data_IF_398928852809
#
_entry.id   IF_398928852809
#
_cell.length_a   1.000
_cell.length_b   1.000
_cell.length_c   1.000
_cell.angle_alpha   90.00
_cell.angle_beta   90.00
_cell.angle_gamma   90.00
#
_symmetry.space_group_name_H-M   'P 1'
#
loop_
_entity.id
_entity.type
_entity.pdbx_description
1 polymer ?
#
# COMPACT_ATOMS: atom_id res chain seq x y z
N UNK A 1 -24.21 55.70 32.89
CA UNK A 1 -24.02 55.59 31.66
C UNK A 1 -22.59 54.39 31.01
N UNK A 2 -21.23 54.87 31.68
CA UNK A 2 -20.30 53.56 31.53
C UNK A 2 -20.68 52.12 31.44
N UNK A 3 -21.67 51.90 32.98
CA UNK A 3 -22.45 50.48 32.56
C UNK A 3 -22.66 50.03 31.38
N UNK A 4 -23.30 50.82 30.55
CA UNK A 4 -24.47 50.45 29.46
C UNK A 4 -23.47 50.27 28.18
N UNK A 5 -22.18 51.05 28.25
CA UNK A 5 -21.46 51.27 26.94
C UNK A 5 -20.28 49.97 27.19
N UNK A 6 -19.97 49.93 28.30
CA UNK A 6 -19.53 48.07 28.35
C UNK A 6 -19.91 47.43 28.30
N UNK A 7 -21.73 46.94 28.46
CA UNK A 7 -22.26 45.82 28.04
C UNK A 7 -22.49 45.75 26.34
N UNK A 8 -22.72 46.92 25.48
CA UNK A 8 -23.08 47.01 23.90
C UNK A 8 -21.63 46.84 23.84
N UNK A 9 -20.46 47.09 23.58
CA UNK A 9 -19.28 46.31 23.38
C UNK A 9 -18.90 45.07 24.00
N UNK A 10 -19.62 44.85 24.64
CA UNK A 10 -19.09 42.93 24.87
C UNK A 10 -20.28 42.45 23.59
N UNK A 11 -21.32 42.77 23.65
CA UNK A 11 -22.48 41.99 22.70
C UNK A 11 -21.65 42.54 21.05
N UNK A 12 -21.07 43.32 20.77
CA UNK A 12 -20.83 43.54 19.95
C UNK A 12 -19.59 42.42 19.25
N UNK A 13 -18.42 42.24 20.43
CA UNK A 13 -17.30 41.40 20.48
C UNK A 13 -17.69 39.99 20.62
N UNK A 14 -18.54 39.66 20.96
CA UNK A 14 -19.08 38.32 20.92
C UNK A 14 -20.15 38.27 19.71
N UNK A 15 -20.26 38.94 19.24
CA UNK A 15 -21.13 39.07 17.70
C UNK A 15 -20.01 39.31 16.80
N UNK A 16 -18.75 39.27 16.56
CA UNK A 16 -17.22 39.52 15.72
C UNK A 16 -16.83 37.89 15.73
N UNK A 17 -16.61 37.72 17.55
CA UNK A 17 -16.00 36.39 17.52
C UNK A 17 -17.12 35.07 16.97
N UNK A 18 -18.33 35.15 16.91
CA UNK A 18 -19.01 34.82 16.32
C UNK A 18 -18.95 34.53 14.75
N UNK A 19 -19.18 35.44 14.16
CA UNK A 19 -18.28 35.95 12.80
C UNK A 19 -17.26 35.51 12.29
N UNK A 20 -16.31 35.48 13.14
CA UNK A 20 -14.95 35.00 12.80
C UNK A 20 -14.90 33.31 12.77
N UNK A 21 -15.90 32.63 14.11
CA UNK A 21 -15.91 31.38 13.98
C UNK A 21 -16.67 30.96 12.74
N UNK A 22 -17.46 31.57 12.60
CA UNK A 22 -18.57 31.13 11.41
C UNK A 22 -17.42 31.00 9.80
N UNK A 23 -16.96 32.30 9.96
CA UNK A 23 -15.95 32.49 8.91
C UNK A 23 -15.12 31.18 8.76
N UNK A 24 -14.53 31.08 9.67
CA UNK A 24 -13.39 29.89 10.10
C UNK A 24 -13.94 28.40 9.45
N UNK A 25 -15.20 28.41 10.41
CA UNK A 25 -15.76 26.73 9.89
C UNK A 25 -16.09 26.83 8.14
N UNK A 26 -16.78 28.02 7.38
CA UNK A 26 -16.81 27.69 6.22
C UNK A 26 -15.55 27.74 5.54
N UNK A 27 -14.50 28.33 6.01
CA UNK A 27 -13.17 27.78 5.40
C UNK A 27 -12.84 26.47 5.56
N UNK A 28 -12.65 26.28 6.48
CA UNK A 28 -12.50 24.63 6.95
C UNK A 28 -13.44 23.71 5.80
N UNK A 29 -14.92 23.87 6.12
CA UNK A 29 -15.78 23.55 4.97
C UNK A 29 -15.49 23.23 3.64
N UNK A 30 -14.89 24.79 3.20
CA UNK A 30 -14.41 24.60 1.95
C UNK A 30 -13.58 24.19 1.59
N UNK A 31 -12.69 24.10 2.45
CA UNK A 31 -10.93 23.25 2.30
C UNK A 31 -11.31 21.57 2.42
N UNK A 32 -12.32 21.11 3.34
CA UNK A 32 -12.68 19.85 3.45
C UNK A 32 -13.71 19.75 1.85
N UNK A 33 -14.20 20.01 1.04
CA UNK A 33 -15.00 19.94 0.19
C UNK A 33 -14.15 20.12 -1.00
N UNK A 34 -13.07 20.90 -1.34
CA UNK A 34 -12.05 21.14 -2.04
C UNK A 34 -11.15 19.78 -2.10
N UNK A 35 -10.84 19.23 -0.91
CA UNK A 35 -10.23 17.95 -0.47
C UNK A 35 -10.68 16.36 -1.29
N UNK A 36 -12.47 16.94 -1.40
CA UNK A 36 -12.64 16.05 -2.37
C UNK A 36 -13.45 15.25 -1.22
N UNK A 37 -14.16 15.43 -0.14
CA UNK A 37 -15.26 15.19 0.61
C UNK A 37 -16.27 15.02 0.28
N UNK A 38 -16.61 15.50 -1.10
CA UNK A 38 -18.45 14.71 -2.33
C UNK A 38 -17.55 14.12 -3.38
N UNK A 39 -16.01 13.86 -3.43
CA UNK A 39 -15.54 13.22 -4.75
C UNK A 39 -16.78 11.30 -4.76
N UNK A 40 -16.99 10.94 -5.65
CA UNK A 40 -17.72 9.94 -6.13
C UNK A 40 -16.66 8.99 -6.56
N UNK A 41 -16.57 7.94 -5.55
CA UNK A 41 -15.92 6.93 -5.63
C UNK A 41 -16.00 5.68 -6.55
N UNK A 42 -15.86 5.78 -7.82
CA UNK A 42 -16.00 4.69 -8.58
C UNK A 42 -15.14 3.73 -8.79
N UNK A 43 -15.43 2.15 -8.53
CA UNK A 43 -14.47 1.34 -8.89
C UNK A 43 -14.64 0.85 -10.22
N UNK A 44 -14.04 0.15 -10.99
CA UNK A 44 -14.16 -0.50 -12.01
C UNK A 44 -13.03 -1.46 -12.47
N UNK A 45 -12.73 -3.03 -13.04
CA UNK A 45 -12.50 -3.68 -13.46
C UNK A 45 -12.33 -3.65 -15.01
N UNK A 46 -11.26 -3.20 -15.11
CA UNK A 46 -10.34 -3.28 -16.84
C UNK A 46 -9.48 -3.45 -17.10
N UNK A 47 -8.31 -2.49 -18.24
CA UNK A 47 -7.59 -2.97 -18.61
C UNK A 47 -7.12 -1.39 -17.85
N UNK A 48 -5.32 -1.71 -17.58
CA UNK A 48 -4.61 -1.04 -16.81
C UNK A 48 -4.93 0.83 -17.51
N UNK A 49 -4.36 1.98 -16.72
CA UNK A 49 -3.94 2.75 -17.42
C UNK A 49 -2.99 3.41 -16.80
N UNK A 50 -1.96 2.16 -16.82
CA UNK A 50 -0.26 2.45 -16.54
C UNK A 50 -0.30 1.28 -17.63
N UNK A 51 1.46 1.60 -18.25
CA UNK A 51 2.14 0.34 -19.03
C UNK A 51 3.00 -0.08 -17.78
N UNK A 52 4.23 -0.94 -18.50
CA UNK A 52 5.17 -0.89 -17.91
C UNK A 52 6.05 0.09 -16.97
N UNK A 53 6.35 -0.36 -15.41
CA UNK A 53 7.15 1.09 -14.87
C UNK A 53 8.27 0.79 -14.21
N UNK A 54 9.33 1.29 -14.56
CA UNK A 54 10.70 1.02 -13.46
C UNK A 54 10.13 1.70 -12.32
N UNK A 55 10.77 1.99 -11.24
CA UNK A 55 10.46 1.93 -10.00
C UNK A 55 12.10 1.97 -9.00
N UNK A 56 11.98 3.61 -8.54
CA UNK A 56 12.97 3.45 -7.50
C UNK A 56 12.67 3.37 -5.79
N UNK A 57 12.48 2.37 -5.30
CA UNK A 57 11.67 2.42 -3.88
C UNK A 57 12.92 1.76 -2.99
N UNK A 58 11.85 1.86 -1.83
CA UNK A 58 12.84 1.68 -0.22
C UNK A 58 11.30 0.78 0.34
N UNK A 59 11.80 -0.82 0.55
CA UNK A 59 10.88 -1.69 1.10
C UNK A 59 11.37 -1.42 2.73
N UNK A 60 10.02 -1.46 3.27
CA UNK A 60 9.89 -1.29 4.76
C UNK A 60 8.43 -2.28 5.67
N UNK A 61 8.91 -2.34 6.64
CA UNK A 61 8.03 -3.70 7.61
C UNK A 61 7.54 -2.58 8.13
N UNK A 62 6.51 -2.57 8.65
CA UNK A 62 5.89 -1.46 10.23
C UNK A 62 4.75 -1.05 9.68
N UNK A 63 4.10 0.26 10.40
CA UNK A 63 3.14 0.56 10.14
C UNK A 63 2.74 1.48 8.94
N UNK A 64 1.51 1.73 8.12
CA UNK A 64 1.59 2.35 7.21
C UNK A 64 1.77 3.74 7.36
N UNK A 65 1.42 4.37 8.37
CA UNK A 65 1.05 5.83 8.98
C UNK A 65 3.01 6.40 8.70
N UNK A 66 4.06 5.81 8.76
CA UNK A 66 5.33 5.92 8.70
C UNK A 66 5.94 6.01 6.78
N UNK A 67 5.00 5.74 6.19
CA UNK A 67 5.35 5.56 4.71
C UNK A 67 5.18 7.41 4.05
N UNK A 68 4.47 8.13 4.92
CA UNK A 68 4.95 9.70 4.73
C UNK A 68 6.13 9.91 4.63
N UNK A 69 6.80 9.74 5.40
CA UNK A 69 8.63 9.86 5.43
C UNK A 69 8.95 9.27 4.60
N UNK A 70 9.13 8.15 3.61
CA UNK A 70 9.74 7.67 2.33
C UNK A 70 8.85 8.76 1.04
N UNK A 71 7.87 9.02 1.50
CA UNK A 71 7.27 10.01 0.18
C UNK A 71 8.12 10.97 0.50
N UNK A 72 8.91 11.58 1.42
CA UNK A 72 9.24 12.75 1.87
C UNK A 72 10.79 12.84 0.68
N UNK A 73 11.10 11.40 1.71
CA UNK A 73 12.43 11.27 1.00
C UNK A 73 12.87 11.21 -0.25
N UNK A 74 11.57 10.31 -1.26
CA UNK A 74 11.77 10.49 -2.22
C UNK A 74 11.24 11.97 -3.00
N UNK A 75 10.44 12.58 -2.53
CA UNK A 75 10.78 14.14 -3.41
C UNK A 75 11.14 14.68 -3.15
N UNK A 76 12.80 14.37 -1.80
CA UNK A 76 13.50 15.45 -1.66
C UNK A 76 14.71 15.19 -2.98
N UNK A 77 14.93 13.82 -3.30
CA UNK A 77 15.37 13.66 -4.51
C UNK A 77 15.58 14.32 -6.06
N UNK A 78 14.09 14.27 -6.11
CA UNK A 78 13.47 15.14 -7.15
C UNK A 78 11.83 14.64 -7.31
N UNK A 79 11.20 16.57 -7.14
CA UNK A 79 10.45 16.58 -7.17
C UNK A 79 9.21 16.08 -8.50
N UNK A 80 9.73 15.85 -9.89
CA UNK A 80 9.05 16.06 -10.99
C UNK A 80 8.66 14.50 -10.90
N UNK A 81 9.29 13.58 -10.35
CA UNK A 81 8.66 12.14 -10.66
C UNK A 81 7.40 12.07 -9.98
N UNK A 82 6.68 10.89 -10.55
CA UNK A 82 5.39 10.33 -9.75
C UNK A 82 5.91 9.56 -8.30
N UNK A 83 5.04 9.79 -7.74
CA UNK A 83 5.01 8.77 -6.38
C UNK A 83 4.54 7.59 -6.53
N UNK A 84 4.67 6.36 -6.04
CA UNK A 84 4.02 5.41 -6.13
C UNK A 84 4.24 4.61 -4.72
N UNK A 85 3.21 3.72 -3.74
CA UNK A 85 2.97 3.09 -2.77
C UNK A 85 2.57 1.94 -3.25
N UNK A 86 3.57 0.51 -2.73
CA UNK A 86 3.08 -0.52 -2.94
C UNK A 86 2.43 -1.38 -1.60
N UNK A 87 1.44 -1.77 -1.33
CA UNK A 87 0.98 -2.32 -0.10
C UNK A 87 0.56 -4.17 -0.05
N UNK A 88 1.34 -4.19 0.69
CA UNK A 88 1.60 -5.79 0.50
C UNK A 88 0.61 -6.74 1.10
N UNK A 89 -0.17 -5.96 2.30
CA UNK A 89 -0.97 -6.79 3.43
C UNK A 89 -2.30 -5.84 3.65
N UNK A 90 -3.20 -6.16 4.71
CA UNK A 90 -4.43 -5.55 4.84
C UNK A 90 -4.18 -5.25 6.17
N UNK A 91 -4.44 -3.89 6.55
CA UNK A 91 -3.67 -3.24 7.90
C UNK A 91 -4.90 -3.46 8.66
N UNK A 92 -6.41 -3.80 8.18
CA UNK A 92 -7.61 -4.84 9.08
C UNK A 92 -7.34 -5.73 9.17
N UNK A 93 -6.55 -6.70 9.22
CA UNK A 93 -6.43 -8.14 9.13
C UNK A 93 -4.83 -8.55 9.83
N UNK A 94 -3.93 -7.54 9.35
CA UNK A 94 -2.46 -7.91 9.59
C UNK A 94 -2.29 -6.75 10.93
N UNK A 95 -1.19 -7.36 11.93
CA UNK A 95 -0.99 -5.92 12.58
C UNK A 95 0.11 -5.31 11.94
N UNK A 96 0.00 -4.02 12.42
CA UNK A 96 0.45 -2.78 12.02
C UNK A 96 2.16 -3.01 11.89
N UNK A 97 2.85 -3.26 12.94
CA UNK A 97 3.62 -3.68 13.17
C UNK A 97 4.62 -5.11 12.34
N UNK A 98 3.82 -5.96 11.48
CA UNK A 98 4.09 -6.88 10.57
C UNK A 98 3.89 -6.43 9.10
N UNK A 99 3.11 -5.29 8.75
CA UNK A 99 2.48 -5.02 7.80
C UNK A 99 3.90 -4.16 6.86
N UNK A 100 3.72 -5.09 5.02
CA UNK A 100 4.89 -4.75 4.36
C UNK A 100 4.86 -3.97 3.42
N UNK A 101 5.34 -2.77 2.84
CA UNK A 101 5.37 -1.79 2.04
C UNK A 101 5.97 -1.67 1.31
N UNK A 102 6.22 -1.08 0.22
CA UNK A 102 7.22 -0.34 -0.93
C UNK A 102 7.05 0.66 -1.19
N UNK A 103 7.75 2.08 -0.82
CA UNK A 103 7.85 3.62 -1.29
C UNK A 103 8.39 3.75 -2.02
N UNK A 104 8.04 4.32 -3.42
CA UNK A 104 9.08 5.20 -4.22
C UNK A 104 8.90 6.10 -5.51
N UNK A 105 9.47 6.04 -5.98
CA UNK A 105 8.92 6.93 -7.62
C UNK A 105 9.33 6.11 -8.92
N UNK A 106 8.53 6.58 -9.88
CA UNK A 106 8.43 6.35 -11.04
C UNK A 106 9.91 6.82 -12.02
N UNK A 107 10.45 6.07 -11.90
CA UNK A 107 11.88 6.88 -12.96
C UNK A 107 11.29 6.69 -14.48
N UNK A 108 10.52 5.88 -15.16
CA UNK A 108 9.93 5.71 -16.15
C UNK A 108 8.70 4.90 -16.36
N UNK A 109 8.16 5.29 -17.04
CA UNK A 109 6.67 4.18 -18.08
C UNK A 109 6.56 3.81 -19.06
N UNK A 110 6.39 2.65 -19.64
CA UNK A 110 6.32 1.96 -20.98
C UNK A 110 7.70 1.78 -21.54
N UNK A 111 8.23 1.83 -22.71
CA UNK A 111 8.86 1.82 -22.81
C UNK A 111 10.37 2.70 -23.05
N UNK A 112 10.17 3.96 -22.24
CA UNK A 112 11.00 4.50 -21.95
C UNK A 112 12.01 3.98 -20.72
N UNK A 113 13.63 4.31 -21.49
CA UNK A 113 14.62 3.61 -20.53
C UNK A 113 14.41 5.04 -19.51
N UNK A 114 14.68 4.97 -17.66
CA UNK A 114 14.71 5.57 -16.95
C UNK A 114 16.54 6.36 -17.31
N UNK A 115 16.44 7.37 -16.71
CA UNK A 115 17.85 8.46 -17.01
C UNK A 115 18.64 7.94 -15.87
N UNK A 116 20.43 7.34 -16.59
CA UNK A 116 21.17 6.64 -15.78
C UNK A 116 21.32 7.80 -14.19
N UNK A 117 21.59 8.95 -14.40
CA UNK A 117 21.63 9.61 -13.80
C UNK A 117 20.86 9.60 -12.64
N UNK A 118 19.28 9.50 -12.75
CA UNK A 118 18.49 9.44 -12.01
C UNK A 118 18.49 8.48 -11.21
N UNK A 119 18.60 6.90 -11.74
CA UNK A 119 19.54 6.17 -11.24
C UNK A 119 20.46 5.95 -10.33
N UNK A 120 21.38 6.55 -10.34
CA UNK A 120 22.34 6.37 -9.79
C UNK A 120 22.44 7.44 -8.51
N UNK A 121 21.51 8.80 -8.88
CA UNK A 121 20.72 9.10 -7.63
C UNK A 121 20.32 8.90 -6.65
N UNK A 122 19.21 8.07 -7.21
CA UNK A 122 18.00 7.43 -6.08
C UNK A 122 19.14 6.18 -5.40
N UNK A 123 19.89 5.93 -5.97
CA UNK A 123 20.72 4.37 -5.64
C UNK A 123 21.85 4.85 -4.53
N UNK A 124 22.35 6.19 -4.00
CA UNK A 124 23.03 7.23 -3.76
C UNK A 124 22.21 7.41 -2.19
N UNK A 125 21.18 7.47 -2.43
CA UNK A 125 20.53 7.86 -0.79
C UNK A 125 19.42 6.31 -0.86
N UNK A 126 20.00 5.03 -1.38
CA UNK A 126 19.58 4.10 -0.79
C UNK A 126 18.42 3.41 -1.11
N UNK A 127 17.63 3.48 -2.41
CA UNK A 127 16.86 3.18 -3.08
C UNK A 127 17.25 1.91 -4.21
N UNK A 128 16.67 0.92 -4.28
CA UNK A 128 16.78 0.22 -5.24
C UNK A 128 15.60 0.20 -6.26
N UNK A 129 16.21 -0.05 -7.22
CA UNK A 129 15.44 -0.15 -8.67
C UNK A 129 14.63 -1.26 -9.16
N UNK A 130 13.59 -1.35 -9.33
CA UNK A 130 12.99 -2.72 -10.26
C UNK A 130 12.06 -2.40 -10.73
N UNK A 131 11.42 -3.17 -11.60
CA UNK A 131 10.45 -3.16 -12.91
C UNK A 131 8.98 -3.72 -12.80
N UNK A 132 7.95 -2.72 -12.55
CA UNK A 132 6.82 -3.93 -12.76
C UNK A 132 6.23 -4.38 -14.12
N UNK A 133 5.85 -5.25 -14.52
CA UNK A 133 5.42 -5.66 -16.40
C UNK A 133 4.26 -4.56 -16.26
N UNK A 134 3.74 -4.29 -17.49
CA UNK A 134 2.34 -3.97 -17.84
C UNK A 134 1.14 -4.43 -17.32
N UNK A 135 0.26 -4.18 -16.24
CA UNK A 135 -0.80 -5.87 -15.79
C UNK A 135 -1.55 -5.76 -16.59
N UNK A 136 -2.20 -6.99 -16.97
CA UNK A 136 -3.12 -7.29 -18.13
C UNK A 136 -4.36 -6.53 -17.43
N UNK A 137 -4.98 -7.37 -16.01
CA UNK A 137 -6.16 -6.80 -16.13
C UNK A 137 -6.29 -5.91 -14.45
N UNK A 138 -6.96 -4.89 -13.95
CA UNK A 138 -6.74 -4.66 -12.66
C UNK A 138 -8.15 -4.10 -11.91
N UNK A 139 -8.39 -4.20 -10.84
CA UNK A 139 -9.60 -2.85 -10.18
C UNK A 139 -9.12 -1.98 -10.00
N UNK A 140 -9.21 -0.89 -10.62
CA UNK A 140 -8.99 0.48 -10.37
C UNK A 140 -9.90 1.14 -9.89
N UNK A 141 -9.34 2.62 -9.26
CA UNK A 141 -10.21 3.64 -9.12
C UNK A 141 -9.40 5.07 -8.58
N UNK A 142 -9.74 5.85 -8.91
CA UNK A 142 -8.81 7.33 -8.94
C UNK A 142 -9.86 8.12 -7.72
N UNK A 143 -9.19 9.05 -7.20
CA UNK A 143 -9.59 10.24 -6.11
C UNK A 143 -8.56 11.53 -6.18
N UNK A 144 -9.28 12.79 -5.98
CA UNK A 144 -8.22 13.22 -6.14
C UNK A 144 -7.39 13.62 -5.35
N UNK A 145 -6.18 14.63 -5.54
CA UNK A 145 -5.16 14.81 -4.83
C UNK A 145 -5.00 16.18 -4.66
N UNK A 146 -5.64 17.08 -4.71
CA UNK A 146 -5.62 18.52 -4.17
C UNK A 146 -4.28 19.08 -2.51
N UNK A 147 -5.27 18.54 -1.92
CA UNK A 147 -4.29 18.80 -0.43
C UNK A 147 -3.80 16.91 -0.04
N UNK A 148 -2.97 17.15 1.17
CA UNK A 148 -2.56 16.10 1.83
C UNK A 148 -3.89 15.83 2.83
N UNK A 149 -5.06 16.47 2.97
CA UNK A 149 -6.31 15.45 3.39
C UNK A 149 -6.73 14.81 2.48
N UNK A 150 -6.45 14.87 1.18
CA UNK A 150 -7.26 14.11 0.29
C UNK A 150 -6.58 12.46 0.14
N UNK A 151 -5.78 12.56 0.72
CA UNK A 151 -4.51 11.42 1.03
C UNK A 151 -5.76 10.54 1.87
N UNK A 152 -5.62 11.11 3.03
CA UNK A 152 -7.08 10.61 4.29
C UNK A 152 -7.93 10.23 3.52
N UNK A 153 -8.64 10.97 3.37
CA UNK A 153 -9.80 10.99 2.47
C UNK A 153 -10.15 9.60 1.73
N UNK A 154 -8.74 9.61 0.60
CA UNK A 154 -8.82 8.41 0.22
C UNK A 154 -8.85 7.38 0.10
N UNK A 155 -7.74 6.89 1.54
CA UNK A 155 -7.36 5.83 2.07
C UNK A 155 -8.90 5.37 2.67
N UNK A 156 -9.26 6.06 3.45
CA UNK A 156 -10.72 5.97 4.59
C UNK A 156 -12.04 5.62 3.54
N UNK A 157 -12.17 6.49 2.11
CA UNK A 157 -13.40 6.00 1.00
C UNK A 157 -12.85 4.78 0.22
N UNK A 158 -11.55 5.05 -0.65
CA UNK A 158 -10.99 4.26 -1.71
C UNK A 158 -11.21 2.87 -1.05
N UNK A 159 -10.23 2.61 -0.46
CA UNK A 159 -10.04 1.00 -0.06
C UNK A 159 -11.19 0.27 0.49
N UNK A 160 -12.18 0.55 1.33
CA UNK A 160 -13.64 0.02 1.71
C UNK A 160 -14.01 -0.40 0.38
N UNK A 161 -14.09 0.76 -0.52
CA UNK A 161 -15.04 0.53 -2.10
C UNK A 161 -14.39 -0.48 -2.34
N UNK A 162 -12.97 -0.92 -2.72
CA UNK A 162 -12.36 -1.59 -3.42
C UNK A 162 -12.69 -2.76 -3.01
N UNK A 163 -12.55 -2.69 -1.31
CA UNK A 163 -12.64 -3.96 -0.56
C UNK A 163 -14.54 -4.71 -0.96
N UNK A 164 -15.49 -4.15 -0.87
CA UNK A 164 -16.81 -4.22 -1.50
C UNK A 164 -16.98 -4.81 -2.90
N UNK A 165 -16.48 -3.76 -3.59
CA UNK A 165 -15.96 -4.63 -5.37
C UNK A 165 -15.20 -5.83 -5.15
N UNK A 166 -14.18 -6.57 -4.65
CA UNK A 166 -13.89 -7.08 -4.95
C UNK A 166 -14.01 -8.71 -4.01
N UNK A 167 -14.83 -8.14 -2.74
CA UNK A 167 -15.38 -9.38 -2.20
C UNK A 167 -16.96 -9.80 -3.17
N UNK A 168 -17.67 -8.57 -3.37
CA UNK A 168 -18.89 -8.97 -3.96
C UNK A 168 -18.39 -9.47 -5.22
N UNK A 169 -17.51 -9.73 -5.62
CA UNK A 169 -17.49 -10.61 -7.17
C UNK A 169 -16.46 -11.66 -7.70
N UNK A 170 -15.84 -11.68 -5.87
CA UNK A 170 -14.91 -12.42 -5.75
C UNK A 170 -13.77 -12.75 -6.62
N UNK A 171 -13.38 -11.64 -6.35
CA UNK A 171 -12.04 -11.10 -7.23
C UNK A 171 -11.09 -11.51 -5.95
N UNK A 172 -9.29 -11.92 -6.58
CA UNK A 172 -8.13 -12.18 -6.16
C UNK A 172 -7.66 -10.58 -6.82
N UNK A 173 -7.37 -9.77 -6.02
CA UNK A 173 -6.72 -8.36 -5.76
C UNK A 173 -5.30 -8.09 -5.70
N UNK A 174 -4.49 -8.08 -5.75
CA UNK A 174 -3.40 -7.60 -5.17
C UNK A 174 -1.83 -7.93 -5.55
N UNK A 175 -0.83 -6.97 -5.28
CA UNK A 175 -0.79 -6.35 -4.32
C UNK A 175 -2.14 -4.95 -4.64
N UNK A 176 -1.84 -3.86 -3.44
CA UNK A 176 -2.35 -2.60 -3.55
C UNK A 176 -1.26 -1.55 -4.02
N UNK A 177 -1.86 -1.14 -5.34
CA UNK A 177 -0.53 -0.13 -5.91
C UNK A 177 -1.49 1.37 -5.53
N UNK A 178 -0.59 2.47 -5.02
CA UNK A 178 -1.01 3.91 -5.01
C UNK A 178 -0.06 4.57 -5.95
N UNK A 179 -0.38 5.19 -7.22
CA UNK A 179 0.55 5.83 -7.62
C UNK A 179 -0.07 7.71 -8.14
N UNK A 180 0.73 8.33 -7.22
CA UNK A 180 0.23 10.16 -7.37
C UNK A 180 0.57 10.52 -8.18
N UNK A 181 -0.16 11.05 -9.65
CA UNK A 181 0.26 11.57 -10.36
C UNK A 181 -0.50 12.68 -10.60
N UNK A 182 -0.31 13.63 -10.60
CA UNK A 182 -0.53 15.47 -10.77
C UNK A 182 -1.73 15.67 -9.66
N UNK A 183 -2.70 15.87 -9.94
CA UNK A 183 -3.79 15.88 -8.98
C UNK A 183 -4.47 14.91 -8.91
N UNK A 184 -4.21 13.31 -8.83
CA UNK A 184 -4.92 12.59 -8.82
C UNK A 184 -4.21 11.52 -8.05
N UNK A 185 -4.99 10.52 -7.08
CA UNK A 185 -4.30 9.21 -6.51
C UNK A 185 -5.09 7.83 -7.88
N UNK A 186 -4.16 7.41 -8.32
CA UNK A 186 -4.77 6.08 -8.66
C UNK A 186 -4.57 4.62 -7.91
N UNK A 187 -5.61 4.64 -7.31
CA UNK A 187 -5.66 3.09 -6.86
C UNK A 187 -5.92 1.74 -7.78
N UNK A 188 -4.84 1.07 -8.08
CA UNK A 188 -4.87 -0.44 -8.76
C UNK A 188 -4.06 -1.82 -8.15
N UNK A 189 -4.95 -2.65 -8.65
CA UNK A 189 -4.95 -3.46 -7.45
C UNK A 189 -5.14 -4.87 -8.96
N UNK A 190 -3.74 -5.45 -9.11
CA UNK A 190 -3.68 -6.40 -10.62
C UNK A 190 -4.40 -7.61 -9.85
N UNK A 191 -5.31 -8.24 -10.94
CA UNK A 191 -5.92 -9.52 -11.17
C UNK A 191 -5.17 -10.65 -11.82
N UNK A 192 -4.24 -10.33 -12.00
CA UNK A 192 -3.00 -11.54 -12.41
C UNK A 192 -1.53 -11.22 -12.28
N UNK A 193 -1.14 -12.63 -12.02
CA UNK A 193 0.18 -11.94 -12.62
C UNK A 193 0.87 -11.41 -10.69
N UNK A 194 0.30 -11.78 -10.36
CA UNK A 194 0.24 -10.66 -9.03
C UNK A 194 1.61 -10.71 -8.41
N UNK A 195 2.32 -11.84 -8.17
CA UNK A 195 3.78 -12.22 -8.12
C UNK A 195 4.73 -11.33 -8.79
N UNK A 196 4.62 -10.68 -10.29
CA UNK A 196 5.52 -9.75 -10.46
C UNK A 196 5.56 -8.24 -9.97
N UNK A 197 4.27 -8.00 -9.33
CA UNK A 197 4.49 -6.69 -8.88
C UNK A 197 4.66 -7.01 -7.45
N UNK A 198 5.90 -7.80 -6.75
CA UNK A 198 6.52 -8.20 -5.63
C UNK A 198 8.05 -7.52 -5.77
N UNK A 199 8.10 -6.82 -4.79
CA UNK A 199 9.28 -6.35 -4.95
C UNK A 199 10.64 -7.62 -4.65
N UNK A 200 11.68 -7.69 -5.19
CA UNK A 200 12.48 -8.73 -4.80
C UNK A 200 12.75 -9.20 -2.35
N UNK A 201 12.65 -8.20 -2.22
CA UNK A 201 12.68 -8.48 -0.28
C UNK A 201 11.23 -9.11 0.08
N UNK A 202 10.39 -8.92 -0.91
CA UNK A 202 9.15 -9.39 -0.55
C UNK A 202 9.13 -10.65 -1.18
N UNK A 203 9.48 -11.36 -2.28
CA UNK A 203 9.28 -12.44 -2.73
C UNK A 203 10.23 -13.44 -1.59
N UNK A 204 11.41 -12.87 -1.43
CA UNK A 204 12.77 -13.25 -0.36
C UNK A 204 11.80 -13.65 0.89
N UNK A 205 10.70 -12.79 1.54
CA UNK A 205 10.51 -13.08 2.63
C UNK A 205 9.10 -13.91 2.57
N UNK A 206 9.23 -14.21 1.52
CA UNK A 206 7.82 -15.31 1.22
C UNK A 206 7.94 -16.37 0.83
N UNK A 207 9.32 -16.50 0.75
CA UNK A 207 10.11 -18.02 0.50
C UNK A 207 10.73 -18.47 1.50
N UNK A 208 11.04 -17.43 2.93
CA UNK A 208 11.55 -17.87 4.11
C UNK A 208 10.44 -18.11 5.00
N UNK A 209 9.03 -17.35 4.90
CA UNK A 209 8.23 -17.85 5.27
C UNK A 209 7.55 -19.04 4.98
N UNK A 210 7.57 -19.68 3.33
CA UNK A 210 6.82 -20.69 3.58
C UNK A 210 8.06 -21.76 3.63
N UNK A 211 9.33 -22.04 3.50
CA UNK A 211 10.52 -23.00 4.32
C UNK A 211 10.55 -22.85 5.48
N UNK A 212 9.90 -22.10 6.23
CA UNK A 212 9.64 -22.44 7.83
C UNK A 212 8.20 -22.92 7.77
N UNK A 213 7.22 -22.85 7.55
CA UNK A 213 6.02 -23.16 7.49
C UNK A 213 6.01 -25.06 7.27
N UNK A 214 7.14 -25.27 6.38
CA UNK A 214 7.41 -26.63 5.57
C UNK A 214 8.06 -27.40 6.87
N UNK A 215 9.42 -27.07 7.64
CA UNK A 215 9.67 -27.55 8.44
C UNK A 215 8.79 -27.71 9.51
N UNK A 216 7.82 -27.10 10.47
CA UNK A 216 7.18 -27.11 11.10
C UNK A 216 5.90 -27.65 11.03
N UNK A 217 5.64 -28.27 9.74
CA UNK A 217 5.11 -29.61 9.41
C UNK A 217 5.46 -30.58 9.42
N UNK A 218 6.77 -30.44 8.72
CA UNK A 218 7.57 -32.00 9.07
C UNK A 218 7.46 -32.25 10.84
N UNK A 219 7.86 -31.55 11.48
CA UNK A 219 8.42 -31.62 13.13
C UNK A 219 6.87 -32.23 13.56
N UNK A 220 6.07 -32.40 13.28
CA UNK A 220 4.66 -32.31 13.70
C UNK A 220 4.27 -33.49 13.53
N UNK A 221 4.81 -34.18 12.08
CA UNK A 221 4.66 -35.80 11.63
C UNK A 221 5.09 -36.98 12.70
N UNK A 222 6.86 -36.26 12.96
CA UNK A 222 7.28 -37.20 13.75
C UNK A 222 7.18 -37.55 15.24
N UNK A 223 5.90 -36.72 15.70
CA UNK A 223 5.50 -37.36 17.09
C UNK A 223 4.76 -38.33 17.30
N UNK A 224 3.64 -39.27 16.29
CA UNK A 224 2.99 -40.37 16.28
C UNK A 224 3.72 -41.81 15.96
N UNK A 225 4.56 -41.47 16.86
CA UNK A 225 5.53 -43.19 16.49
C UNK A 225 6.51 -43.44 17.54
N UNK A 226 5.90 -43.31 18.58
CA UNK A 226 6.60 -44.37 19.83
C UNK A 226 5.08 -44.45 21.19
N UNK A 227 4.34 -46.10 20.70
CA UNK A 227 3.85 -46.21 21.44
C UNK A 227 5.03 -47.38 22.36
N UNK A 228 5.66 -46.79 23.62
CA UNK A 228 6.22 -47.83 24.67
C UNK A 228 6.20 -47.72 25.91
N UNK A 229 5.67 -47.85 26.86
CA UNK A 229 4.99 -48.76 28.24
C UNK A 229 6.89 -49.51 28.52
N UNK A 230 7.05 -48.42 30.03
CA UNK A 230 7.46 -49.27 30.69
C UNK A 230 8.06 -48.71 31.94
N UNK A 231 7.24 -49.10 33.27
CA UNK A 231 7.31 -49.17 34.27
C UNK A 231 8.98 -49.17 34.76
N UNK A 232 9.67 -48.74 35.64
CA UNK A 232 10.18 -49.10 36.71
C UNK A 232 11.16 -48.18 38.00
N UNK A 233 10.99 -48.40 39.18
CA UNK A 233 11.43 -47.74 40.21
C UNK A 233 12.77 -48.10 40.37
N UNK A 234 13.72 -47.24 40.88
CA UNK A 234 14.63 -47.31 41.92
C UNK A 234 15.09 -46.62 43.06
N UNK A 235 15.18 -46.39 44.27
CA UNK A 235 15.24 -45.91 45.65
C UNK A 235 16.42 -45.62 46.12
N UNK A 236 16.66 -45.50 46.81
CA UNK A 236 17.79 -44.75 47.67
C UNK A 236 19.11 -43.67 47.84
N UNK A 237 19.51 -43.38 48.70
CA UNK A 237 19.38 -43.33 50.24
C UNK A 237 20.22 -41.89 51.04
N UNK A 238 19.53 -41.47 51.64
CA UNK A 238 19.74 -40.38 53.04
C UNK A 238 21.05 -39.41 52.94
N UNK A 239 21.63 -38.43 53.06
CA UNK A 239 22.07 -37.93 54.42
C UNK A 239 21.43 -36.28 54.90
N UNK A 240 21.28 -36.67 56.27
CA UNK A 240 20.86 -35.62 57.34
C UNK A 240 21.43 -33.96 57.64
N UNK A 241 20.73 -33.27 57.65
CA UNK A 241 21.08 -32.23 58.48
C UNK A 241 20.03 -31.39 59.42
N UNK A 242 19.69 -31.31 60.67
CA UNK A 242 18.88 -30.74 61.08
C UNK A 242 19.50 -28.92 61.79
N UNK A 243 18.64 -28.18 62.08
CA UNK A 243 18.88 -27.23 62.76
C UNK A 243 17.33 -25.80 62.71
N UNK A 244 16.82 -25.89 63.58
CA UNK A 244 16.16 -25.33 64.70
C UNK A 244 15.78 -23.67 64.23
N UNK A 245 14.70 -23.47 64.33
CA UNK A 245 13.93 -21.85 65.17
C UNK A 245 14.18 -20.47 64.58
N UNK A 246 13.15 -19.84 64.20
CA UNK A 246 12.83 -19.00 65.09
C UNK A 246 11.60 -18.13 63.97
N UNK A 247 10.26 -17.79 64.55
CA UNK A 247 9.38 -16.83 65.17
C UNK A 247 8.95 -15.95 63.59
N UNK A 248 8.32 -15.40 63.13
CA UNK A 248 7.13 -14.64 63.67
C UNK A 248 5.82 -14.18 62.19
N UNK A 249 4.65 -14.31 62.52
CA UNK A 249 3.07 -13.84 62.00
C UNK A 249 3.20 -12.67 60.97
N UNK A 250 2.35 -13.16 60.65
CA UNK A 250 1.08 -12.20 60.00
C UNK A 250 0.28 -13.08 58.56
N UNK A 251 -1.13 -13.06 59.63
CA UNK A 251 -2.15 -13.62 58.72
C UNK A 251 -2.58 -12.55 57.56
N UNK A 252 -3.31 -12.85 56.98
CA UNK A 252 -5.30 -13.26 57.04
C UNK A 252 -5.50 -13.32 55.64
N UNK A 253 -6.43 -15.15 55.21
CA UNK A 253 -6.87 -15.02 55.07
C UNK A 253 -7.65 -14.44 53.46
N UNK A 254 -8.12 -15.52 52.65
CA UNK A 254 -9.22 -16.38 52.09
C UNK A 254 -10.65 -16.13 51.98
N UNK A 255 -11.83 -16.28 51.71
CA UNK A 255 -11.42 -17.32 50.20
C UNK A 255 -12.55 -17.34 48.97
N UNK A 256 -13.13 -18.48 48.81
CA UNK A 256 -14.05 -19.06 48.13
C UNK A 256 -15.31 -18.20 47.54
N UNK A 257 -16.09 -18.60 46.23
CA UNK A 257 -16.69 -19.93 45.65
C UNK A 257 -16.67 -19.44 44.35
N UNK A 258 -16.80 -19.94 43.13
CA UNK A 258 -17.23 -21.88 43.00
C UNK A 258 -18.90 -21.59 42.14
N UNK A 259 -18.68 -21.37 40.58
CA UNK A 259 -19.20 -22.51 39.95
C UNK A 259 -18.84 -23.31 38.93
N UNK A 260 -19.41 -24.33 38.49
CA UNK A 260 -19.04 -25.41 37.41
C UNK A 260 -19.72 -24.88 36.40
N UNK A 261 -19.11 -24.89 35.05
CA UNK A 261 -19.78 -24.90 33.49
C UNK A 261 -18.89 -25.79 32.66
N UNK A 262 -18.89 -26.73 31.93
CA UNK A 262 -18.13 -27.82 31.12
C UNK A 262 -18.56 -27.76 29.40
N UNK A 263 -17.97 -27.05 29.08
CA UNK A 263 -17.90 -27.81 27.26
C UNK A 263 -18.34 -26.89 26.62
N UNK A 264 -17.89 -26.43 25.45
CA UNK A 264 -17.35 -27.03 24.38
C UNK A 264 -16.27 -26.28 23.57
N UNK A 265 -15.26 -27.31 23.01
CA UNK A 265 -14.45 -26.69 21.80
C UNK A 265 -14.61 -26.30 20.55
N UNK A 266 -14.20 -25.33 20.02
CA UNK A 266 -14.12 -24.79 18.69
C UNK A 266 -12.65 -24.15 18.38
N UNK A 267 -11.78 -24.77 18.45
CA UNK A 267 -10.63 -24.42 17.66
C UNK A 267 -10.54 -24.22 16.53
N UNK A 268 -11.00 -23.43 15.80
CA UNK A 268 -11.38 -23.38 13.89
C UNK A 268 -10.00 -22.71 13.31
N UNK A 269 -8.92 -23.81 12.96
CA UNK A 269 -7.80 -22.85 12.18
C UNK A 269 -8.56 -22.67 10.62
N UNK A 270 -8.24 -21.75 10.13
CA UNK A 270 -8.44 -21.18 8.71
C UNK A 270 -6.84 -21.42 7.90
N UNK A 271 -6.84 -22.30 7.74
CA UNK A 271 -6.48 -22.39 6.03
C UNK A 271 -5.60 -21.29 5.43
N UNK A 272 -4.23 -21.63 5.30
CA UNK A 272 -3.40 -21.32 4.18
C UNK A 272 -3.45 -21.57 2.74
N UNK A 273 -3.86 -21.42 1.68
CA UNK A 273 -4.06 -21.78 0.45
C UNK A 273 -2.94 -22.38 -0.38
N UNK A 274 -2.33 -23.56 -0.14
CA UNK A 274 -0.97 -24.24 -0.74
C UNK A 274 -1.19 -23.87 -2.34
N UNK A 275 -1.22 -23.44 -3.24
CA UNK A 275 -1.17 -23.57 -4.93
C UNK A 275 0.19 -24.69 -4.91
N UNK A 276 0.33 -26.07 -5.46
CA UNK A 276 0.95 -26.84 -6.05
C UNK A 276 0.25 -27.53 -7.12
N UNK A 277 0.41 -27.07 -8.12
CA UNK A 277 -0.20 -27.68 -9.32
C UNK A 277 -0.04 -27.52 -10.88
N UNK A 278 1.38 -28.07 -11.01
CA UNK A 278 2.38 -28.57 -12.40
C UNK A 278 0.92 -29.19 -12.73
N UNK A 279 0.83 -29.22 -13.88
CA UNK A 279 -0.15 -30.02 -15.21
C UNK A 279 0.29 -29.23 -15.94
N UNK A 280 0.62 -29.97 -17.21
CA UNK A 280 1.10 -29.66 -18.45
C UNK A 280 -0.60 -30.15 -19.38
N UNK A 281 -0.99 -29.53 -20.13
CA UNK A 281 -1.72 -29.59 -21.27
C UNK A 281 -1.00 -29.17 -22.59
N UNK A 282 -0.77 -29.63 -23.29
CA UNK A 282 -0.65 -29.90 -24.52
C UNK A 282 -1.76 -29.20 -25.19
N UNK A 283 -1.87 -28.19 -26.24
CA UNK A 283 -2.66 -27.82 -27.10
C UNK A 283 -2.52 -27.92 -28.36
N UNK A 284 -3.23 -28.92 -29.59
CA UNK A 284 -3.45 -29.65 -30.56
C UNK A 284 -3.33 -28.30 -31.77
N UNK A 285 -2.17 -28.39 -32.91
CA UNK A 285 -2.45 -27.26 -33.69
C UNK A 285 -3.67 -27.35 -34.35
N UNK A 286 -4.57 -26.30 -34.92
CA UNK A 286 -5.64 -26.32 -35.60
C UNK A 286 -4.79 -25.91 -36.78
N UNK A 287 -4.78 -26.54 -38.42
CA UNK A 287 -4.61 -25.99 -39.49
C UNK A 287 -5.85 -25.54 -39.85
N UNK A 288 -5.70 -24.61 -40.32
CA UNK A 288 -6.41 -23.92 -41.61
C UNK A 288 -5.79 -23.58 -42.45
N UNK A 289 -5.60 -24.04 -43.70
CA UNK A 289 -5.15 -24.15 -44.72
C UNK A 289 -6.31 -23.39 -45.76
N UNK A 290 -5.98 -22.52 -46.93
CA UNK A 290 -6.62 -21.53 -47.78
C UNK A 290 -7.81 -22.28 -48.53
N UNK A 291 -8.75 -21.89 -48.88
CA UNK A 291 -9.72 -21.82 -49.90
C UNK A 291 -10.22 -20.51 -50.16
N UNK A 292 -9.32 -19.97 -51.62
CA UNK A 292 -9.22 -18.41 -51.83
C UNK A 292 -9.94 -18.16 -52.94
N UNK A 293 -10.45 -17.03 -53.51
CA UNK A 293 -10.47 -16.48 -54.81
C UNK A 293 -10.77 -14.67 -54.03
N UNK A 294 -9.47 -13.93 -55.00
CA UNK A 294 -9.00 -12.98 -56.42
C UNK A 294 -9.91 -12.24 -56.07
N UNK A 295 -8.91 -11.14 -56.08
CA UNK A 295 -8.33 -10.31 -57.21
C UNK A 295 -7.79 -9.40 -56.83
N UNK A 296 -6.66 -8.69 -57.36
CA UNK A 296 -6.14 -7.02 -57.16
C UNK A 296 -4.89 -6.23 -56.67
N UNK A 297 -3.96 -6.32 -56.97
CA UNK A 297 -2.88 -6.14 -56.66
C UNK A 297 -2.41 -4.54 -57.28
N UNK A 298 -1.74 -4.00 -57.11
CA UNK A 298 -1.25 -2.69 -55.61
C UNK A 298 -1.17 -1.52 -56.47
N UNK A 299 -1.16 0.00 -55.31
CA UNK A 299 -0.36 1.14 -55.68
C UNK A 299 -0.84 2.07 -54.97
N UNK A 300 -0.03 2.68 -54.03
CA UNK A 300 0.56 4.10 -53.94
C UNK A 300 -0.08 5.06 -52.93
N UNK A 301 0.82 5.51 -52.31
CA UNK A 301 1.00 6.81 -51.44
C UNK A 301 0.18 8.06 -51.93
N UNK A 302 -0.35 8.67 -51.13
CA UNK A 302 0.54 10.49 -51.40
C UNK A 302 0.75 10.81 -50.04
N UNK A 303 1.69 11.02 -49.89
CA UNK A 303 2.52 12.20 -49.47
C UNK A 303 1.68 13.34 -49.90
N UNK A 304 1.80 14.83 -49.13
CA UNK A 304 1.64 16.05 -49.05
C UNK A 304 1.35 16.51 -47.94
N UNK A 305 1.73 17.59 -47.09
CA UNK A 305 1.01 18.87 -46.36
C UNK A 305 1.71 19.35 -45.16
N UNK A 306 3.29 19.23 -45.02
CA UNK A 306 3.47 20.15 -43.98
C UNK A 306 3.01 21.31 -43.60
N UNK A 307 2.29 22.28 -42.90
CA UNK A 307 2.62 23.48 -42.37
C UNK A 307 2.77 24.39 -40.68
N UNK A 308 4.20 24.55 -41.30
CA UNK A 308 4.69 25.29 -40.27
C UNK A 308 3.81 26.46 -39.90
N UNK A 309 3.62 26.63 -38.43
CA UNK A 309 3.04 28.01 -37.97
C UNK A 309 4.18 28.95 -36.89
N UNK A 310 5.27 29.50 -37.92
CA UNK A 310 6.16 30.37 -37.22
C UNK A 310 5.53 31.62 -37.11
N UNK A 311 5.30 32.34 -35.81
CA UNK A 311 5.25 33.79 -35.85
C UNK A 311 4.81 34.10 -33.97
N UNK A 312 6.06 34.76 -33.84
CA UNK A 312 6.44 35.58 -33.60
C UNK A 312 7.23 36.01 -32.52
N UNK A 313 8.30 35.55 -32.02
CA UNK A 313 9.05 36.33 -30.69
C UNK A 313 9.29 38.21 -31.00
N UNK A 314 8.66 38.43 -30.25
CA UNK A 314 9.13 40.37 -30.14
C UNK A 314 9.67 40.49 -29.15
N UNK A 315 10.91 41.08 -30.08
CA UNK A 315 12.40 41.80 -29.02
C UNK A 315 12.29 43.24 -29.34
N UNK A 316 12.47 44.47 -28.50
CA UNK A 316 12.85 45.22 -28.62
C UNK A 316 12.62 46.01 -27.13
N UNK A 317 13.90 47.04 -26.33
CA UNK A 317 15.24 47.02 -26.74
C UNK A 317 16.22 47.01 -25.49
N UNK A 318 16.94 47.05 -25.90
CA UNK A 318 18.03 47.61 -24.63
C UNK A 318 18.59 49.51 -24.47
N UNK A 319 18.57 49.38 -23.30
CA UNK A 319 19.27 50.70 -22.93
C UNK A 319 20.21 50.72 -21.82
N UNK A 320 21.20 50.92 -22.64
CA UNK A 320 22.48 51.15 -22.00
C UNK A 320 22.88 52.34 -21.44
N UNK A 321 22.91 52.93 -20.08
CA UNK A 321 23.63 53.61 -19.73
C UNK A 321 25.24 53.01 -18.96
N UNK A 322 25.96 53.78 -19.52
CA UNK A 322 27.55 53.70 -19.13
C UNK A 322 27.95 54.57 -18.06
N UNK A 323 29.00 53.76 -17.19
CA UNK A 323 28.96 54.76 -15.83
C UNK A 323 29.92 55.88 -16.18
N UNK A 324 30.26 56.64 -14.85
CA UNK A 324 31.35 57.47 -14.70
C UNK A 324 31.09 58.07 -13.30
N UNK A 325 32.53 58.04 -12.84
CA UNK A 325 32.55 58.21 -11.35
C UNK A 325 32.29 56.94 -9.90
#
# INVERSE_FOLDING_TARGET
MVHQVSIMTDWVLLGLIAALVVLLLLTVFGFVVYSGLFTEVVVSAGSPPVGSMTLAYKFRVGPYGESGQLFTDGCSISSKLCSIGVYYDNPHTVSPEKCRFAIGRILSEGDAKPSEEQIKRFQKYGFKIFSFPAPSHVVMATFPFTTPLSIHLAVNRVHPALDTYIKERKLCAHPRIEIYKQDRIYFVCPLARQGDFYVPEMKELERKSRAAAAVAEDAQTDITGVDTMSETSSISVEATTDSRDTSVATSILLPLAGSRGREEADTRSEHSYSESGASGSSFEELDLEAAGDGEGAPGLLPDVGSQELTDKWTKEPIAAERGEE
#
